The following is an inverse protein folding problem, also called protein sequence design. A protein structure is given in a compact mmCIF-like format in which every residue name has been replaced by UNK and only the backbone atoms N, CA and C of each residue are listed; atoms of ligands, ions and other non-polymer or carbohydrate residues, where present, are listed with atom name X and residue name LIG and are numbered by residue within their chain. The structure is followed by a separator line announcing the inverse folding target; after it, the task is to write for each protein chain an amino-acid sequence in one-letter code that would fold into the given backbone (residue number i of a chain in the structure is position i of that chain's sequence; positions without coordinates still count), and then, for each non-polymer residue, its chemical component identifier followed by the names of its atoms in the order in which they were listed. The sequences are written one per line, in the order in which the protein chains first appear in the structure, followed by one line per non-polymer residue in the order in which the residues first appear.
data_IF_320241212261
#
_entry.id   IF_320241212261
#
_cell.length_a   1.000
_cell.length_b   1.000
_cell.length_c   1.000
_cell.angle_alpha   90.00
_cell.angle_beta   90.00
_cell.angle_gamma   90.00
#
_symmetry.space_group_name_H-M   'P 1'
#
loop_
_entity.id
_entity.type
_entity.pdbx_description
1 polymer ?
#
# COMPACT_ATOMS: atom_id res chain seq x y z
N UNK A 1 -13.20 10.74 3.60
CA UNK A 1 -11.37 11.20 4.42
C UNK A 1 -11.31 12.02 3.90
N UNK A 2 -9.86 13.37 4.70
CA UNK A 2 -9.42 14.29 3.84
C UNK A 2 -7.99 14.35 3.88
N UNK A 3 -7.32 14.73 2.91
CA UNK A 3 -5.81 14.70 3.18
C UNK A 3 -5.71 15.53 3.80
N UNK A 4 -4.47 15.76 4.67
CA UNK A 4 -3.57 16.66 5.62
C UNK A 4 -2.76 17.14 4.83
N UNK A 5 -2.27 18.38 5.72
CA UNK A 5 -1.43 19.16 5.07
C UNK A 5 0.03 18.55 4.55
N UNK A 6 0.42 16.96 4.86
CA UNK A 6 1.27 16.55 5.43
C UNK A 6 1.37 15.48 3.83
N UNK A 7 0.12 15.61 3.18
CA UNK A 7 -0.26 14.11 2.38
C UNK A 7 -0.36 13.50 2.37
N UNK A 8 -1.00 13.17 3.99
CA UNK A 8 -1.31 11.45 4.53
C UNK A 8 -2.91 11.41 4.29
N UNK A 9 -3.31 10.03 4.18
CA UNK A 9 -4.56 10.14 4.07
C UNK A 9 -4.55 8.49 4.79
N UNK A 10 -5.91 8.47 5.60
CA UNK A 10 -6.31 7.21 5.77
C UNK A 10 -6.75 6.48 5.23
N UNK A 11 -6.55 5.00 5.53
CA UNK A 11 -7.46 3.32 5.09
C UNK A 11 -8.39 3.20 5.91
N UNK A 12 -9.42 3.46 5.83
CA UNK A 12 -10.48 2.89 6.71
C UNK A 12 -10.09 1.12 7.12
N UNK A 13 -10.27 1.10 8.27
CA UNK A 13 -10.45 -0.20 9.02
C UNK A 13 -10.76 -1.26 8.50
N UNK A 14 -12.17 -1.23 7.74
CA UNK A 14 -12.83 -2.49 7.05
C UNK A 14 -11.75 -2.63 5.88
N UNK A 15 -10.91 -1.86 5.41
CA UNK A 15 -10.58 -1.73 3.79
C UNK A 15 -9.10 -2.26 4.26
N UNK A 16 -8.34 -2.17 5.46
CA UNK A 16 -7.29 -2.74 5.91
C UNK A 16 -7.40 -3.82 6.27
N UNK A 17 -8.38 -4.30 7.10
CA UNK A 17 -8.37 -5.95 7.37
C UNK A 17 -9.06 -6.60 5.87
N UNK A 18 -9.75 -5.97 4.98
CA UNK A 18 -10.50 -7.11 4.11
C UNK A 18 -9.29 -7.45 2.55
N UNK A 19 -8.50 -6.10 2.73
CA UNK A 19 -7.09 -6.12 1.79
C UNK A 19 -5.91 -5.91 2.13
N UNK A 20 -5.77 -6.50 3.88
CA UNK A 20 -4.38 -7.15 4.48
C UNK A 20 -3.63 -5.52 4.29
N UNK A 21 -3.66 -4.57 4.49
CA UNK A 21 -3.08 -3.30 4.82
C UNK A 21 -2.58 -3.12 6.34
N UNK A 22 -2.13 -4.18 6.91
CA UNK A 22 -1.96 -3.96 8.59
C UNK A 22 -0.18 -2.77 8.80
N UNK A 23 -0.35 -3.25 9.91
CA UNK A 23 1.15 -2.42 10.19
C UNK A 23 2.46 -2.90 9.64
N UNK A 24 2.95 -2.48 9.02
CA UNK A 24 4.36 -2.71 8.10
C UNK A 24 3.97 -3.03 6.92
N UNK A 25 2.78 -3.20 6.56
CA UNK A 25 2.90 -3.59 5.34
C UNK A 25 3.23 -2.38 4.30
N UNK A 26 4.74 -2.47 3.16
CA UNK A 26 4.33 -1.62 2.08
C UNK A 26 3.85 -1.64 1.13
N UNK A 27 4.00 -0.41 0.77
CA UNK A 27 2.89 -0.17 -0.57
C UNK A 27 3.10 0.69 -1.61
N UNK A 28 2.47 0.63 -2.45
CA UNK A 28 3.14 1.46 -3.76
C UNK A 28 1.62 2.17 -4.51
N UNK A 29 1.61 3.50 -4.69
CA UNK A 29 0.55 3.88 -5.61
C UNK A 29 1.10 3.73 -6.93
N UNK A 30 -0.22 2.98 -7.77
CA UNK A 30 -0.20 3.22 -9.30
C UNK A 30 -1.14 3.88 -10.20
N UNK A 31 -0.50 4.84 -10.81
CA UNK A 31 -1.91 6.17 -11.77
C UNK A 31 -2.27 4.94 -12.65
N UNK A 32 -3.70 5.37 -12.43
CA UNK A 32 -4.76 4.56 -13.18
C UNK A 32 -5.66 5.79 -14.16
N UNK A 33 -6.45 5.98 -14.74
CA UNK A 33 -7.58 6.98 -15.78
C UNK A 33 -8.13 7.26 -14.31
N UNK A 34 -8.05 8.72 -14.14
CA UNK A 34 -9.61 9.17 -12.85
C UNK A 34 -8.48 9.14 -11.50
N UNK A 35 -7.40 8.45 -11.50
CA UNK A 35 -7.26 8.25 -9.73
C UNK A 35 -5.76 7.62 -9.69
N UNK A 36 -5.11 7.03 -8.30
CA UNK A 36 -4.22 6.13 -7.56
C UNK A 36 -5.09 5.04 -7.42
N UNK A 37 -4.27 3.58 -7.44
CA UNK A 37 -4.45 2.44 -7.07
C UNK A 37 -3.31 2.04 -5.87
N UNK A 38 -4.02 1.92 -4.56
CA UNK A 38 -2.86 1.20 -3.47
C UNK A 38 -3.16 -0.07 -3.81
N UNK A 39 -1.76 -0.47 -4.06
CA UNK A 39 -0.94 -1.73 -4.01
C UNK A 39 0.01 -2.24 -2.80
N UNK A 40 -0.15 -3.51 -2.31
CA UNK A 40 1.01 -3.96 -1.75
C UNK A 40 2.02 -4.25 -3.06
N UNK A 41 3.49 -3.56 -2.19
CA UNK A 41 4.30 -3.61 -2.14
C UNK A 41 4.85 -5.46 -3.41
N UNK A 42 5.29 -5.77 -4.23
CA UNK A 42 5.51 -7.45 -4.47
C UNK A 42 7.24 -7.17 -3.81
N UNK A 43 7.11 -7.67 -3.06
CA UNK A 43 8.84 -8.01 -3.08
C UNK A 43 9.57 -9.00 -4.29
N UNK A 44 10.25 -8.54 -4.66
CA UNK A 44 11.18 -9.67 -6.17
C UNK A 44 11.07 -10.70 -5.53
N UNK A 45 10.91 -11.59 -6.22
CA UNK A 45 10.70 -13.25 -5.85
C UNK A 45 12.63 -13.44 -6.46
N UNK A 46 12.90 -13.09 -5.62
CA UNK A 46 14.44 -13.42 -5.18
C UNK A 46 15.72 -12.40 -5.17
N UNK A 47 16.60 -13.14 -3.77
CA UNK A 47 17.40 -14.53 -3.66
C UNK A 47 17.50 -14.81 -2.08
N UNK A 48 16.91 -15.44 -1.60
CA UNK A 48 17.57 -16.79 -0.89
C UNK A 48 19.37 -16.70 -1.14
N UNK A 49 20.26 -16.15 -0.45
CA UNK A 49 21.70 -16.03 -0.63
C UNK A 49 22.07 -16.60 0.75
N UNK A 50 21.59 -17.65 0.73
CA UNK A 50 22.28 -18.76 1.80
C UNK A 50 23.07 -19.59 0.86
N UNK A 51 24.41 -18.61 0.59
CA UNK A 51 25.46 -20.08 1.03
C UNK A 51 26.43 -19.39 1.87
#
# INVERSE_FOLDING_TARGET
MRITSKGQVTIPKKWREKFGFLPGTEVEFIPEEGGLKLVKKRRPLGKDTSL
#
